data_IF_126538154162
#
_entry.id   IF_126538154162
#
_cell.length_a   1.000
_cell.length_b   1.000
_cell.length_c   1.000
_cell.angle_alpha   90.00
_cell.angle_beta   90.00
_cell.angle_gamma   90.00
#
_symmetry.space_group_name_H-M   'P 1'
#
loop_
_entity.id
_entity.type
_entity.pdbx_description
1 polymer ?
#
# COMPACT_ATOMS: atom_id res chain seq x y z
N UNK A 1 11.06 -17.29 -5.33
CA UNK A 1 10.06 -16.54 -5.22
C UNK A 1 10.20 -15.44 -4.23
N UNK A 2 9.29 -14.41 -4.73
CA UNK A 2 9.26 -12.68 -3.24
C UNK A 2 8.05 -13.12 -2.90
N UNK A 3 8.30 -13.06 -1.12
CA UNK A 3 7.33 -13.32 -0.64
C UNK A 3 6.99 -11.58 -0.36
N UNK A 4 5.85 -11.03 -0.86
CA UNK A 4 5.51 -9.56 -1.04
C UNK A 4 4.61 -9.28 0.46
N UNK A 5 5.41 -8.91 1.69
CA UNK A 5 4.36 -8.26 2.66
C UNK A 5 4.08 -7.10 2.82
N UNK A 6 3.17 -6.51 3.45
CA UNK A 6 2.44 -5.70 3.50
C UNK A 6 2.02 -5.27 2.28
N UNK A 7 1.30 -5.83 1.56
CA UNK A 7 0.96 -5.62 -0.07
C UNK A 7 -0.22 -4.50 -0.47
N UNK A 8 -0.84 -4.07 1.36
CA UNK A 8 -2.18 -3.44 1.10
C UNK A 8 -0.80 -2.03 1.59
N UNK A 9 -0.29 -1.78 1.53
CA UNK A 9 0.68 -0.70 2.61
C UNK A 9 0.18 -0.36 4.18
N UNK A 10 -0.01 -1.68 4.68
CA UNK A 10 -0.60 -1.69 6.57
C UNK A 10 -1.82 -0.40 6.26
N UNK A 11 -2.82 -0.94 5.13
CA UNK A 11 -4.71 -0.44 5.27
C UNK A 11 -4.18 0.77 4.60
N UNK A 12 -3.25 1.63 4.49
CA UNK A 12 -3.31 2.96 3.32
C UNK A 12 -4.04 2.76 1.75
N UNK A 13 -3.59 1.50 1.47
CA UNK A 13 -4.13 1.62 -0.09
C UNK A 13 -5.18 0.16 0.36
N UNK A 14 -6.31 0.60 1.24
CA UNK A 14 -7.47 -0.36 1.06
C UNK A 14 -8.51 0.44 2.03
N UNK A 15 -8.52 1.69 2.35
CA UNK A 15 -9.69 2.21 2.62
C UNK A 15 -9.56 2.08 4.47
N UNK A 16 -8.82 1.41 4.84
CA UNK A 16 -8.34 0.66 6.36
C UNK A 16 -8.90 1.90 7.26
N UNK A 17 -8.53 3.08 7.05
CA UNK A 17 -8.69 4.38 7.45
C UNK A 17 -8.68 5.62 6.93
N UNK A 18 -9.07 6.50 7.94
CA UNK A 18 -9.10 7.46 7.02
C UNK A 18 -8.37 9.11 7.73
N UNK A 19 -7.79 8.81 9.20
CA UNK A 19 -6.50 9.99 9.81
C UNK A 19 -5.52 9.12 10.80
N UNK A 20 -5.04 9.06 10.24
CA UNK A 20 -3.41 8.10 11.00
C UNK A 20 -3.45 8.77 13.05
N UNK A 21 -4.08 9.71 13.42
CA UNK A 21 -3.95 10.87 13.95
C UNK A 21 -5.03 9.52 15.39
N UNK A 22 -5.87 9.20 14.51
CA UNK A 22 -6.92 7.94 15.25
C UNK A 22 -6.28 6.66 16.07
N UNK A 23 -5.16 6.36 15.57
CA UNK A 23 -4.30 4.97 15.43
C UNK A 23 -4.72 5.13 17.01
N UNK A 24 -4.52 3.82 17.70
CA UNK A 24 -4.41 2.78 18.95
C UNK A 24 -3.12 3.49 19.36
N UNK A 25 -2.76 3.52 20.54
CA UNK A 25 -2.04 3.96 21.38
C UNK A 25 -0.83 3.14 21.00
N UNK A 26 -0.96 1.47 20.64
CA UNK A 26 0.04 0.69 20.31
C UNK A 26 0.28 0.34 19.61
N UNK A 27 -0.48 0.93 17.92
CA UNK A 27 -0.82 0.34 16.38
C UNK A 27 0.92 1.54 16.22
N UNK A 28 1.60 -0.10 15.69
CA UNK A 28 2.73 0.13 14.90
C UNK A 28 2.96 1.15 13.75
N UNK A 29 2.07 1.68 13.65
CA UNK A 29 2.18 2.82 12.36
C UNK A 29 2.36 4.33 12.85
N UNK A 30 2.15 4.75 14.17
CA UNK A 30 2.06 5.46 15.05
C UNK A 30 3.65 5.74 15.34
N UNK A 31 4.50 4.39 14.92
CA UNK A 31 6.04 4.94 14.72
C UNK A 31 6.36 5.23 13.07
N UNK A 32 5.63 5.18 12.66
CA UNK A 32 5.86 5.11 10.89
C UNK A 32 6.21 6.17 10.58
N UNK A 33 7.18 6.41 9.17
CA UNK A 33 7.41 8.05 8.73
C UNK A 33 6.08 8.51 7.81
N UNK A 34 5.61 7.35 7.32
CA UNK A 34 4.90 7.99 5.93
C UNK A 34 3.49 8.05 7.16
N UNK A 35 2.90 7.77 7.84
CA UNK A 35 1.76 8.65 8.77
C UNK A 35 1.90 9.68 9.52
N UNK A 36 3.42 10.44 9.89
CA UNK A 36 3.59 11.01 10.75
C UNK A 36 2.68 12.55 9.97
N UNK A 37 2.62 13.59 10.79
CA UNK A 37 2.03 14.43 10.15
C UNK A 37 2.52 15.44 8.93
N UNK A 38 3.95 15.36 9.08
CA UNK A 38 4.83 15.87 8.23
C UNK A 38 4.53 15.37 6.44
N UNK A 39 4.51 13.95 6.37
CA UNK A 39 4.30 13.04 5.57
C UNK A 39 2.94 12.82 5.10
N UNK A 40 2.21 12.80 5.95
CA UNK A 40 0.80 12.30 5.56
C UNK A 40 -0.05 13.04 4.75
N UNK A 41 -0.43 14.26 5.19
CA UNK A 41 -0.88 15.20 4.30
C UNK A 41 -0.52 15.06 2.41
N UNK A 42 1.00 14.44 2.16
CA UNK A 42 1.11 14.55 1.15
C UNK A 42 0.92 12.77 0.67
N UNK A 43 1.05 12.10 1.42
CA UNK A 43 0.35 10.60 1.11
C UNK A 43 -1.57 10.30 1.19
N UNK A 44 -2.06 11.06 1.97
CA UNK A 44 -3.40 11.01 1.86
C UNK A 44 -3.84 11.75 0.55
N UNK A 45 -3.14 12.64 -0.32
CA UNK A 45 -3.37 12.99 -1.47
C UNK A 45 -3.39 12.39 -3.04
N UNK A 46 -2.65 11.27 -2.25
CA UNK A 46 -2.91 10.20 -3.38
C UNK A 46 -4.12 9.46 -3.28
N UNK A 47 -4.59 9.11 -2.27
CA UNK A 47 -5.87 8.44 -2.39
C UNK A 47 -7.34 8.81 -2.96
N UNK A 48 -7.32 10.07 -3.38
CA UNK A 48 -8.68 10.42 -4.39
C UNK A 48 -8.14 9.54 -5.68
N UNK A 49 -6.95 9.65 -6.30
CA UNK A 49 -6.65 8.76 -7.75
C UNK A 49 -6.48 7.53 -7.40
N UNK A 50 -5.85 6.72 -6.25
CA UNK A 50 -5.93 5.45 -5.89
C UNK A 50 -7.56 4.89 -6.15
N UNK A 51 -8.53 5.28 -5.12
CA UNK A 51 -9.41 5.27 -5.25
C UNK A 51 -10.18 5.18 -6.62
N UNK A 52 -10.12 6.02 -7.47
CA UNK A 52 -10.39 6.46 -9.15
C UNK A 52 -10.48 5.41 -9.72
N UNK A 53 -8.97 4.58 -9.62
CA UNK A 53 -8.33 3.54 -10.50
C UNK A 53 -9.33 2.19 -9.77
N UNK A 54 -9.36 2.25 -8.88
CA UNK A 54 -9.92 0.76 -8.20
C UNK A 54 -11.75 0.94 -8.90
N UNK A 55 -12.21 1.91 -8.99
CA UNK A 55 -13.67 2.39 -9.48
C UNK A 55 -13.39 1.64 -11.01
N UNK A 56 -12.68 2.36 -11.42
CA UNK A 56 -11.97 1.87 -12.62
C UNK A 56 -12.26 1.09 -13.73
N UNK A 57 -11.23 -0.37 -12.69
CA UNK A 57 -11.37 -1.72 -12.58
C UNK A 57 -12.07 -2.21 -12.01
N UNK A 58 -13.55 -1.82 -11.35
CA UNK A 58 -14.36 -2.44 -10.73
C UNK A 58 -13.99 -3.34 -9.22
N UNK A 59 -12.97 -2.62 -8.79
CA UNK A 59 -12.79 -3.51 -7.62
C UNK A 59 -12.30 -2.39 -6.23
N UNK A 60 -12.06 -3.20 -5.11
CA UNK A 60 -11.83 -2.37 -3.76
C UNK A 60 -10.40 -1.49 -4.41
N UNK A 61 -9.98 -0.43 -3.13
CA UNK A 61 -8.80 -0.50 -3.35
C UNK A 61 -7.92 -1.09 -3.15
N UNK A 62 -8.04 -2.12 -1.95
CA UNK A 62 -7.36 -2.84 -1.16
C UNK A 62 -7.12 -4.30 -2.61
N UNK A 63 -8.14 -4.41 -3.15
CA UNK A 63 -8.03 -5.81 -4.31
C UNK A 63 -6.90 -5.03 -5.59
N UNK A 64 -7.30 -3.18 -5.82
CA UNK A 64 -6.52 -3.19 -6.37
C UNK A 64 -4.89 -3.34 -6.20
N UNK A 65 -4.53 -2.99 -5.13
CA UNK A 65 -2.76 -3.36 -4.61
C UNK A 65 -2.71 -4.46 -4.42
N UNK A 66 -3.60 -5.44 -4.21
CA UNK A 66 -2.82 -7.34 -4.64
C UNK A 66 -3.10 -7.22 -6.05
N UNK A 67 -3.90 -6.88 -6.80
CA UNK A 67 -3.74 -6.88 -7.72
C UNK A 67 -2.25 -6.46 -8.49
N UNK A 68 -1.95 -5.28 -8.39
CA UNK A 68 -0.55 -4.76 -9.04
C UNK A 68 0.28 -5.37 -8.65
N UNK A 69 0.38 -6.15 -7.32
CA UNK A 69 1.52 -6.96 -7.17
C UNK A 69 1.78 -8.23 -7.41
N UNK A 70 0.81 -8.78 -7.66
CA UNK A 70 0.22 -10.38 -8.24
C UNK A 70 1.00 -9.70 -9.95
N UNK A 71 0.54 -8.75 -10.61
CA UNK A 71 1.43 -8.22 -11.80
C UNK A 71 2.56 -8.40 -12.12
N UNK A 72 3.57 -8.67 -10.76
CA UNK A 72 4.85 -8.11 -10.94
C UNK A 72 5.73 -9.75 -11.28
N UNK A 73 4.52 -10.62 -11.45
CA UNK A 73 5.03 -11.69 -12.12
C UNK A 73 5.03 -13.14 -11.50
N UNK A 74 5.10 -14.30 -11.71
CA UNK A 74 4.52 -15.62 -11.00
C UNK A 74 4.97 -15.73 -9.92
N UNK A 75 6.33 -15.59 -9.91
CA UNK A 75 7.41 -15.55 -8.54
C UNK A 75 6.71 -14.69 -8.05
N UNK A 76 5.89 -14.06 -7.50
CA UNK A 76 5.45 -12.55 -6.51
C UNK A 76 4.50 -13.31 -5.60
N UNK A 77 4.27 -13.54 -4.52
CA UNK A 77 3.33 -14.34 -3.69
C UNK A 77 2.95 -13.37 -2.34
N UNK A 78 1.53 -12.09 -2.66
CA UNK A 78 1.44 -11.30 -1.57
C UNK A 78 1.01 -11.87 -0.05
N UNK A 79 1.21 -11.71 0.73
CA UNK A 79 0.74 -12.03 1.73
C UNK A 79 0.30 -10.70 3.16
N UNK A 80 -1.78 -10.62 2.49
CA UNK A 80 -2.00 -9.95 3.07
C UNK A 80 -2.84 -10.34 4.26
N UNK A 81 -2.41 -10.01 5.55
CA UNK A 81 -2.41 -10.19 6.82
C UNK A 81 -3.94 -9.79 7.55
N UNK A 82 -5.10 -10.38 7.76
CA UNK A 82 -5.98 -9.98 8.39
C UNK A 82 -6.84 -10.60 9.41
N UNK A 83 -7.66 -10.24 10.56
CA UNK A 83 -8.19 -11.17 11.17
C UNK A 83 -9.86 -11.36 11.17
N UNK A 84 -10.53 -10.28 9.92
CA UNK A 84 -11.97 -9.84 9.62
C UNK A 84 -11.71 -11.31 8.19
N UNK A 85 -13.02 -12.26 8.31
CA UNK A 85 -13.61 -13.10 7.25
C UNK A 85 -13.93 -12.31 6.15
N UNK A 86 -14.44 -11.29 6.00
CA UNK A 86 -15.08 -10.10 4.88
C UNK A 86 -13.96 -10.20 4.31
N UNK A 87 -12.63 -9.41 4.73
CA UNK A 87 -11.41 -9.34 4.47
C UNK A 87 -10.25 -10.26 3.41
N UNK A 88 -10.48 -11.22 4.52
CA UNK A 88 -9.99 -12.81 3.50
C UNK A 88 -10.72 -12.79 2.28
N UNK A 89 -12.44 -12.98 2.26
CA UNK A 89 -13.00 -13.41 0.92
C UNK A 89 -12.32 -12.39 0.04
N UNK A 90 -12.11 -10.71 0.06
CA UNK A 90 -11.85 -9.55 -0.87
C UNK A 90 -10.52 -9.65 -1.13
N UNK A 91 -10.05 -9.94 -0.08
CA UNK A 91 -8.11 -10.50 -0.91
C UNK A 91 -8.02 -11.29 -1.34
N UNK A 92 -8.68 -13.06 -1.41
CA UNK A 92 -8.60 -13.78 -2.04
C UNK A 92 -9.13 -13.47 -3.43
N UNK A 93 -10.51 -12.91 -3.77
CA UNK A 93 -10.85 -12.35 -4.85
C UNK A 93 -10.07 -11.38 -5.65
N UNK A 94 -9.32 -10.88 -5.06
CA UNK A 94 -8.17 -10.14 -6.18
C UNK A 94 -7.05 -11.18 -7.09
N UNK A 95 -7.65 -12.49 -6.68
CA UNK A 95 -6.34 -13.97 -6.87
C UNK A 95 -7.10 -14.17 -8.28
N UNK A 96 -8.32 -13.71 -8.73
CA UNK A 96 -9.07 -13.74 -9.96
C UNK A 96 -9.39 -12.45 -10.70
N UNK A 97 -8.86 -11.60 -10.27
CA UNK A 97 -9.45 -10.16 -11.30
C UNK A 97 -8.54 -10.17 -12.88
N UNK A 98 -9.28 -9.55 -13.21
CA UNK A 98 -8.59 -9.40 -14.64
C UNK A 98 -8.45 -7.81 -14.81
N UNK A 99 -7.46 -7.13 -14.71
CA UNK A 99 -6.89 -5.66 -14.32
C UNK A 99 -6.60 -5.38 -16.01
N UNK A 100 -6.74 -4.29 -16.27
CA UNK A 100 -6.28 -3.67 -17.82
C UNK A 100 -5.02 -3.81 -17.25
N UNK A 101 -3.96 -3.96 -17.94
CA UNK A 101 -2.12 -3.49 -17.79
C UNK A 101 -1.70 -2.21 -17.94
N UNK A 102 -2.79 -1.41 -18.76
CA UNK A 102 -2.44 0.02 -18.48
C UNK A 102 -2.85 0.84 -17.35
N UNK A 103 -4.25 0.30 -16.60
CA UNK A 103 -4.87 1.34 -15.45
C UNK A 103 -3.67 0.24 -14.45
N UNK A 104 -3.11 -0.96 -14.61
CA UNK A 104 -2.17 -1.56 -13.63
C UNK A 104 -0.45 -0.52 -13.15
N UNK A 105 -0.08 -0.37 -14.54
CA UNK A 105 0.58 0.79 -14.86
C UNK A 105 0.31 2.08 -14.29
N UNK A 106 -0.62 2.44 -14.52
CA UNK A 106 -1.09 4.09 -13.94
C UNK A 106 -1.00 3.73 -12.40
N UNK A 107 -1.23 2.49 -12.17
CA UNK A 107 -1.70 2.35 -10.56
C UNK A 107 -0.53 2.56 -9.80
N UNK A 108 0.93 1.73 -10.55
CA UNK A 108 2.17 2.03 -10.47
C UNK A 108 2.51 3.28 -10.54
N UNK A 109 2.35 3.90 -11.66
CA UNK A 109 3.14 5.32 -11.27
C UNK A 109 2.85 6.96 -10.65
N UNK A 110 1.36 6.20 -9.72
CA UNK A 110 0.42 7.04 -9.37
C UNK A 110 1.18 6.74 -7.63
N UNK A 111 1.29 5.37 -7.19
CA UNK A 111 2.09 5.12 -6.33
C UNK A 111 3.05 4.41 -6.40
N UNK A 112 4.55 5.37 -6.07
CA UNK A 112 5.63 4.89 -6.24
C UNK A 112 6.95 5.69 -5.27
N UNK A 113 7.99 5.02 -5.42
CA UNK A 113 9.20 5.66 -4.71
C UNK A 113 9.19 7.53 -4.28
N UNK A 114 8.90 7.81 -5.91
CA UNK A 114 8.57 9.64 -6.20
C UNK A 114 7.74 10.48 -6.24
N UNK A 115 6.79 9.77 -5.33
CA UNK A 115 5.36 10.39 -5.08
C UNK A 115 5.13 9.87 -3.56
N UNK A 116 5.55 8.80 -3.31
CA UNK A 116 4.98 8.77 -1.84
C UNK A 116 6.34 9.44 -1.19
N UNK A 117 5.69 10.21 -0.28
CA UNK A 117 6.20 10.94 1.18
C UNK A 117 7.32 10.19 2.03
N UNK A 118 8.04 10.40 2.50
CA UNK A 118 8.56 9.73 3.83
C UNK A 118 9.36 8.55 3.89
N UNK A 119 9.95 7.70 4.51
CA UNK A 119 10.94 6.43 4.49
C UNK A 119 10.01 5.22 5.16
N UNK A 120 9.80 4.10 4.31
CA UNK A 120 9.00 3.31 5.36
C UNK A 120 9.19 2.84 6.77
N UNK A 121 10.08 2.78 6.96
CA UNK A 121 10.94 3.02 8.63
C UNK A 121 11.13 4.14 9.31
N UNK A 122 11.25 4.15 10.34
CA UNK A 122 12.26 5.21 11.09
C UNK A 122 13.77 4.55 11.29
N UNK A 123 14.86 5.02 11.72
CA UNK A 123 16.05 5.11 11.01
C UNK A 123 16.61 3.52 11.82
N UNK A 124 15.94 3.58 13.05
CA UNK A 124 16.32 2.30 14.03
C UNK A 124 15.96 0.82 13.39
N UNK A 125 14.32 0.61 13.26
CA UNK A 125 14.22 -0.51 12.10
C UNK A 125 14.56 -0.80 10.85
N UNK A 126 14.81 0.61 10.15
CA UNK A 126 15.58 0.86 9.00
C UNK A 126 16.92 0.03 8.69
N UNK A 127 17.81 -0.05 9.71
CA UNK A 127 18.89 -0.43 9.92
C UNK A 127 19.13 -2.26 10.02
N UNK A 128 17.66 -2.79 10.39
CA UNK A 128 17.29 -3.85 10.16
C UNK A 128 16.62 -4.47 8.57
N UNK A 129 16.60 -3.91 8.06
CA UNK A 129 16.20 -4.40 6.79
C UNK A 129 16.58 -4.02 5.16
N UNK A 130 16.76 -4.29 4.37
CA UNK A 130 17.08 -3.77 3.26
C UNK A 130 15.58 -3.53 2.55
N UNK A 131 15.58 -2.10 2.17
CA UNK A 131 14.43 -1.05 2.23
C UNK A 131 14.93 -0.30 1.31
N UNK A 132 14.54 0.20 0.43
CA UNK A 132 14.34 1.10 -0.87
C UNK A 132 14.99 2.50 0.34
N UNK A 133 15.96 3.11 -0.32
CA UNK A 133 16.77 4.45 -0.40
C UNK A 133 15.92 5.58 -1.10
N UNK A 134 15.73 6.48 -0.01
CA UNK A 134 15.02 7.80 -0.74
C UNK A 134 16.23 8.99 -0.61
N UNK A 135 16.45 9.13 -1.60
CA UNK A 135 17.33 10.45 -1.70
C UNK A 135 16.84 11.71 -0.98
N UNK A 136 17.42 11.82 0.14
CA UNK A 136 16.97 12.85 0.68
C UNK A 136 16.94 14.30 -0.07
N UNK A 137 15.74 14.79 -0.26
CA UNK A 137 15.97 16.47 -0.91
C UNK A 137 16.95 17.18 -0.63
N UNK A 138 17.91 17.58 -1.00
CA UNK A 138 18.86 18.61 -0.40
C UNK A 138 18.37 19.90 -0.30
#
# INVERSE_FOLDING_TARGET
ALVAFSPVARGFLSDAFDDPSEFAPKDIRRGMPRFQPEHWPANAALLPGWRALAAEAGCTPGQLALAWVLSRGEHVVPIPGTTSLEHFRENRAAASLSVDPDLLARAGDLVQTSTVSGPRYAPGPAAEVDAETFESAA
#
